data_IF_977666453256
#
_entry.id   IF_977666453256
#
_cell.length_a   1.000
_cell.length_b   1.000
_cell.length_c   1.000
_cell.angle_alpha   90.00
_cell.angle_beta   90.00
_cell.angle_gamma   90.00
#
_symmetry.space_group_name_H-M   'P 1'
#
loop_
_entity.id
_entity.type
_entity.pdbx_description
1 polymer ?
#
# COMPACT_ATOMS: atom_id res chain seq x y z
N UNK A 1 -2.89 -10.55 15.32
CA UNK A 1 -1.85 -11.19 13.93
C UNK A 1 -2.76 -11.33 12.37
N UNK A 2 -1.86 -11.13 11.80
CA UNK A 2 -2.17 -10.95 10.53
C UNK A 2 -1.75 -12.19 10.07
N UNK A 3 -2.34 -12.91 8.82
CA UNK A 3 -2.47 -14.15 8.33
C UNK A 3 -3.00 -14.18 6.70
N UNK A 4 -2.51 -14.19 5.64
CA UNK A 4 -2.37 -14.26 4.41
C UNK A 4 -1.88 -15.48 3.49
N UNK A 5 -2.77 -16.53 2.79
CA UNK A 5 -2.55 -17.37 1.72
C UNK A 5 -2.44 -17.29 0.78
N UNK A 6 -1.29 -17.90 0.10
CA UNK A 6 -0.78 -17.58 -1.51
C UNK A 6 -1.29 -18.66 -2.25
N UNK A 7 -2.05 -18.59 -3.42
CA UNK A 7 -1.86 -20.15 -4.07
C UNK A 7 -1.87 -19.69 -5.53
N UNK A 8 -0.67 -20.95 -6.20
CA UNK A 8 0.00 -20.97 -7.24
C UNK A 8 -1.26 -20.75 -8.32
N UNK A 9 -2.34 -21.32 -8.37
CA UNK A 9 -3.65 -21.48 -8.89
C UNK A 9 -4.95 -20.55 -8.14
N UNK A 10 -6.21 -20.61 -9.63
CA UNK A 10 -7.16 -19.90 -8.83
C UNK A 10 -8.07 -20.59 -8.50
N UNK A 11 -8.45 -20.06 -7.30
CA UNK A 11 -9.76 -20.87 -6.59
C UNK A 11 -9.27 -21.36 -5.44
N UNK A 12 -8.25 -20.44 -5.31
CA UNK A 12 -7.61 -21.36 -3.82
C UNK A 12 -6.97 -22.76 -4.25
N UNK A 13 -6.38 -22.96 -4.87
CA UNK A 13 -5.30 -24.65 -5.49
C UNK A 13 -4.37 -24.61 -5.93
N UNK A 14 -3.65 -25.62 -5.81
CA UNK A 14 -2.25 -25.98 -6.41
C UNK A 14 -1.37 -25.97 -4.83
N UNK A 15 0.26 -25.50 -5.57
CA UNK A 15 1.23 -25.42 -4.16
C UNK A 15 0.32 -23.90 -3.32
N UNK A 16 0.48 -23.44 -1.98
CA UNK A 16 0.12 -22.41 -1.15
C UNK A 16 1.57 -22.14 -0.57
N UNK A 17 1.51 -20.89 0.14
CA UNK A 17 2.21 -20.29 1.13
C UNK A 17 1.42 -19.27 1.66
N UNK A 18 1.20 -20.12 3.33
CA UNK A 18 1.31 -19.19 4.00
C UNK A 18 1.79 -18.08 4.93
N UNK A 19 1.86 -16.78 5.20
CA UNK A 19 2.78 -15.97 5.35
C UNK A 19 1.41 -14.90 6.72
N UNK A 20 2.06 -15.12 7.48
CA UNK A 20 1.89 -14.18 8.95
C UNK A 20 3.47 -12.71 9.41
N UNK A 21 3.64 -12.40 8.21
CA UNK A 21 4.92 -11.67 8.24
C UNK A 21 5.12 -10.42 7.12
N UNK A 22 6.23 -9.71 7.36
CA UNK A 22 6.55 -9.53 6.17
C UNK A 22 7.54 -10.47 5.57
N UNK A 23 7.85 -10.34 4.26
CA UNK A 23 7.87 -11.69 3.11
C UNK A 23 8.60 -10.54 1.67
N UNK A 24 9.94 -10.78 1.77
CA UNK A 24 10.70 -9.65 0.58
C UNK A 24 11.10 -10.51 -0.43
N UNK A 25 10.67 -11.62 -0.84
CA UNK A 25 10.77 -12.30 -1.96
C UNK A 25 10.20 -13.48 -1.77
N UNK A 26 8.77 -13.94 -2.41
CA UNK A 26 8.22 -15.42 -2.56
C UNK A 26 8.81 -16.09 -3.31
N UNK A 27 9.27 -15.78 -3.84
CA UNK A 27 10.08 -16.60 -5.80
C UNK A 27 10.52 -17.78 -4.97
N UNK A 28 10.99 -17.86 -3.83
CA UNK A 28 11.61 -19.46 -3.17
C UNK A 28 10.52 -20.28 -2.34
N UNK A 29 9.25 -19.43 -2.70
CA UNK A 29 7.65 -20.33 -2.06
C UNK A 29 7.21 -20.85 -3.16
N UNK A 30 6.72 -19.92 -4.26
CA UNK A 30 5.67 -19.91 -5.09
C UNK A 30 6.57 -19.70 -6.60
N UNK A 31 5.98 -20.50 -8.06
CA UNK A 31 6.69 -19.82 -9.00
C UNK A 31 5.69 -18.77 -9.44
N UNK A 32 4.63 -18.27 -9.11
CA UNK A 32 3.84 -17.41 -8.88
C UNK A 32 2.64 -17.39 -8.19
N UNK A 33 1.61 -16.57 -8.15
CA UNK A 33 0.48 -16.32 -7.41
C UNK A 33 -0.87 -15.64 -8.55
N UNK A 34 -1.80 -16.68 -7.83
CA UNK A 34 -3.21 -16.45 -9.33
C UNK A 34 -4.50 -16.56 -7.99
N UNK A 35 -4.30 -16.41 -6.69
CA UNK A 35 -5.17 -16.56 -6.14
C UNK A 35 -4.59 -16.29 -4.95
N UNK A 36 -5.94 -15.31 -3.34
CA UNK A 36 -4.82 -15.54 -2.18
C UNK A 36 -6.17 -15.12 -1.20
N UNK A 37 -5.85 -15.28 -0.39
CA UNK A 37 -7.37 -15.37 1.11
C UNK A 37 -6.20 -14.88 2.17
N UNK A 38 -6.69 -13.67 2.23
CA UNK A 38 -6.60 -12.59 3.79
C UNK A 38 -7.82 -13.64 4.97
N UNK A 39 -6.80 -14.16 6.12
CA UNK A 39 -7.71 -14.78 7.06
C UNK A 39 -8.15 -13.65 8.00
N UNK A 40 -6.92 -12.90 8.11
CA UNK A 40 -7.32 -11.85 9.54
C UNK A 40 -5.51 -11.07 9.21
N UNK A 41 -5.81 -9.89 9.73
CA UNK A 41 -4.57 -8.79 9.35
C UNK A 41 -4.94 -7.75 7.97
N UNK A 42 -4.09 -6.88 7.79
CA UNK A 42 -4.29 -6.15 6.49
C UNK A 42 -2.90 -6.19 6.09
N UNK A 43 -2.72 -6.47 4.98
CA UNK A 43 -1.24 -6.31 4.03
C UNK A 43 -1.35 -5.56 2.35
N UNK A 44 -0.07 -5.24 2.84
CA UNK A 44 0.78 -4.43 1.46
C UNK A 44 1.31 -5.77 0.50
N UNK A 45 0.75 -6.01 -0.35
CA UNK A 45 1.24 -6.89 -1.45
C UNK A 45 1.83 -6.08 -2.70
N UNK A 46 2.84 -6.33 -3.12
CA UNK A 46 3.93 -5.62 -4.07
C UNK A 46 4.40 -6.56 -5.35
N UNK A 47 4.23 -6.05 -6.54
CA UNK A 47 4.84 -6.61 -8.10
C UNK A 47 6.22 -7.24 -8.25
N UNK A 48 6.89 -6.76 -7.36
CA UNK A 48 8.25 -7.06 -7.56
C UNK A 48 8.89 -7.42 -6.26
N UNK A 49 10.20 -8.82 -5.66
CA UNK A 49 10.47 -8.34 -4.48
C UNK A 49 11.62 -7.14 -3.82
N UNK A 50 11.17 -7.53 -2.82
CA UNK A 50 12.00 -6.52 -1.70
C UNK A 50 11.25 -5.42 -1.69
N UNK A 51 9.67 -5.20 -1.91
CA UNK A 51 8.48 -4.56 -1.56
C UNK A 51 8.80 -3.45 -2.69
N UNK A 52 8.95 -3.66 -3.62
CA UNK A 52 9.18 -2.62 -5.15
C UNK A 52 7.90 -2.54 -6.16
N UNK A 53 7.72 -2.04 -6.64
CA UNK A 53 6.41 -1.90 -8.05
C UNK A 53 5.33 -1.26 -7.76
N UNK A 54 4.46 -2.03 -8.11
CA UNK A 54 3.17 -1.51 -7.76
C UNK A 54 2.38 -2.07 -6.86
N UNK A 55 1.61 -1.59 -6.16
CA UNK A 55 1.43 -1.67 -4.77
C UNK A 55 -0.27 -2.40 -4.70
N UNK A 56 -0.71 -3.23 -3.93
CA UNK A 56 -2.45 -3.53 -3.99
C UNK A 56 -2.43 -3.90 -1.80
N UNK A 57 -3.49 -2.86 -1.64
CA UNK A 57 -3.54 -3.19 -0.33
C UNK A 57 -4.89 -4.08 -0.04
N UNK A 58 -4.45 -5.18 0.83
CA UNK A 58 -5.36 -6.17 1.25
C UNK A 58 -5.87 -6.61 2.32
N UNK A 59 -7.16 -6.09 2.27
CA UNK A 59 -8.16 -6.79 3.23
C UNK A 59 -8.58 -8.23 3.67
N UNK A 60 -8.97 -8.33 4.79
CA UNK A 60 -9.52 -9.54 5.30
C UNK A 60 -10.71 -9.55 4.39
N UNK A 61 -10.27 -11.42 3.84
CA UNK A 61 -10.93 -11.84 1.69
C UNK A 61 -10.76 -12.15 1.64
N UNK A 62 -11.41 -13.10 0.36
CA UNK A 62 -11.00 -14.09 -0.25
C UNK A 62 -11.07 -13.28 -2.00
N UNK A 63 -9.74 -13.57 -2.26
CA UNK A 63 -9.40 -13.45 -3.52
C UNK A 63 -9.26 -14.19 -4.89
N UNK A 64 -10.15 -14.92 -5.16
CA UNK A 64 -10.40 -16.31 -5.85
C UNK A 64 -9.82 -16.11 -7.25
N UNK A 65 -9.23 -14.89 -7.52
CA UNK A 65 -8.63 -14.97 -9.28
C UNK A 65 -8.00 -13.71 -9.07
N UNK A 66 -6.91 -13.22 -10.38
CA UNK A 66 -6.56 -12.09 -10.76
C UNK A 66 -8.01 -10.92 -11.71
N UNK A 67 -8.06 -11.48 -12.15
CA UNK A 67 -9.45 -10.82 -12.62
C UNK A 67 -10.47 -10.09 -11.91
N UNK A 68 -10.76 -10.34 -10.55
CA UNK A 68 -11.49 -10.14 -9.46
C UNK A 68 -10.53 -9.08 -8.59
N UNK A 69 -9.16 -9.53 -8.21
CA UNK A 69 -8.00 -8.62 -8.00
C UNK A 69 -8.41 -7.49 -9.00
N UNK A 70 -7.93 -7.29 -10.25
CA UNK A 70 -7.93 -6.10 -11.09
C UNK A 70 -8.88 -5.51 -11.46
N UNK A 71 -10.42 -6.29 -10.62
CA UNK A 71 -11.17 -5.30 -10.85
C UNK A 71 -11.81 -4.32 -10.00
N UNK A 72 -11.10 -4.42 -8.63
CA UNK A 72 -10.84 -4.21 -7.37
C UNK A 72 -9.31 -2.55 -7.29
N UNK A 73 -8.52 -3.08 -8.69
CA UNK A 73 -7.91 -1.94 -8.40
C UNK A 73 -6.37 -2.37 -8.24
N UNK A 74 -6.04 -3.30 -8.54
CA UNK A 74 -4.81 -4.24 -8.84
C UNK A 74 -4.49 -3.52 -9.95
N UNK A 75 -3.00 -3.98 -10.34
CA UNK A 75 -2.66 -3.14 -11.70
C UNK A 75 -1.32 -4.03 -12.39
N UNK A 76 -0.98 -5.19 -11.70
CA UNK A 76 -0.22 -6.00 -11.76
C UNK A 76 -0.69 -7.56 -11.75
N UNK A 77 0.25 -8.18 -12.62
CA UNK A 77 -0.64 -9.63 -12.70
C UNK A 77 0.63 -10.89 -11.61
N UNK A 78 1.53 -10.52 -10.97
CA UNK A 78 2.41 -11.17 -10.52
C UNK A 78 2.49 -10.36 -8.95
N UNK A 79 2.47 -11.13 -7.71
CA UNK A 79 2.73 -10.80 -6.42
C UNK A 79 4.18 -11.65 -5.57
N UNK A 80 5.02 -11.10 -5.77
CA UNK A 80 6.48 -11.26 -5.70
C UNK A 80 7.02 -10.55 -4.05
N UNK A 81 6.64 -9.46 -3.48
CA UNK A 81 6.70 -9.67 -1.93
C UNK A 81 5.42 -9.13 -1.26
N UNK A 82 5.39 -9.17 -0.05
CA UNK A 82 4.08 -8.56 0.86
C UNK A 82 4.74 -8.04 2.71
N UNK A 83 3.57 -6.74 2.86
CA UNK A 83 3.98 -6.66 4.28
C UNK A 83 2.88 -6.93 4.39
N UNK A 84 3.11 -7.40 6.28
CA UNK A 84 2.21 -7.38 7.11
C UNK A 84 1.66 -5.91 7.65
N UNK A 85 0.38 -5.17 7.93
CA UNK A 85 0.22 -3.88 8.10
C UNK A 85 0.27 -4.47 9.38
N UNK A 86 0.81 -3.37 10.65
CA UNK A 86 0.15 -3.95 11.85
C UNK A 86 -1.01 -2.77 12.36
N UNK A 87 -2.15 -3.61 13.12
CA UNK A 87 -3.19 -2.38 13.80
C UNK A 87 -2.63 -1.36 14.76
N UNK A 88 -2.73 -0.35 13.79
CA UNK A 88 -2.51 1.29 15.05
C UNK A 88 -4.04 1.45 15.81
N UNK A 89 -3.46 1.33 16.83
CA UNK A 89 -4.19 2.36 17.92
C UNK A 89 -3.68 3.56 18.55
N UNK A 90 -4.26 4.74 18.25
CA UNK A 90 -4.08 5.64 18.76
C UNK A 90 -4.46 6.84 17.26
N UNK A 91 -3.24 8.25 17.87
CA UNK A 91 -3.55 9.14 16.82
C UNK A 91 -2.65 8.84 15.65
N UNK A 92 -2.94 9.39 14.40
CA UNK A 92 -2.90 9.49 13.35
C UNK A 92 -2.48 10.64 13.06
N UNK A 93 -1.04 10.56 12.51
CA UNK A 93 -0.38 12.25 11.83
C UNK A 93 0.77 12.11 11.14
N UNK A 94 0.62 12.58 10.03
CA UNK A 94 2.07 12.76 8.81
C UNK A 94 1.95 14.17 8.16
N UNK A 95 3.01 14.30 7.90
CA UNK A 95 3.43 15.78 7.15
C UNK A 95 3.81 15.71 5.80
N UNK A 96 2.84 16.37 4.69
CA UNK A 96 3.14 16.19 3.42
C UNK A 96 4.32 17.75 3.18
N UNK A 97 4.94 17.30 1.70
CA UNK A 97 4.96 18.49 1.52
C UNK A 97 5.46 18.60 0.03
N UNK A 98 5.90 20.08 -0.67
CA UNK A 98 4.73 20.96 -1.83
C UNK A 98 6.34 19.72 -2.83
N UNK A 99 7.44 19.98 -2.30
CA UNK A 99 9.15 19.18 -3.07
C UNK A 99 9.64 18.20 -2.29
N UNK A 100 10.45 17.58 -2.70
CA UNK A 100 11.57 16.77 -2.09
C UNK A 100 12.46 17.34 -1.12
N UNK A 101 12.54 16.32 -0.23
CA UNK A 101 13.76 17.03 0.68
C UNK A 101 12.80 17.74 2.20
N UNK A 102 11.70 17.25 2.45
CA UNK A 102 11.05 17.85 3.49
C UNK A 102 10.94 19.83 2.80
N UNK A 103 10.97 20.04 1.60
CA UNK A 103 10.90 21.66 1.10
C UNK A 103 9.27 21.89 0.80
N UNK A 104 9.20 23.47 0.28
CA UNK A 104 7.74 24.08 -0.15
C UNK A 104 6.98 24.30 1.21
N UNK A 105 5.85 24.23 0.41
CA UNK A 105 4.35 24.45 1.53
C UNK A 105 4.18 23.01 2.28
N UNK A 106 4.03 22.94 3.13
CA UNK A 106 4.14 21.69 4.01
C UNK A 106 2.71 21.96 4.77
N UNK A 107 2.09 20.86 4.72
CA UNK A 107 0.63 20.80 5.56
C UNK A 107 0.71 19.19 6.69
N UNK A 108 0.09 19.43 7.60
CA UNK A 108 0.01 18.13 8.45
C UNK A 108 -1.52 17.67 8.55
N UNK A 109 -1.43 16.56 8.60
CA UNK A 109 -2.75 15.56 8.17
C UNK A 109 -2.60 14.44 9.59
N UNK A 110 -4.26 14.55 10.58
CA UNK A 110 -4.19 13.77 11.07
C UNK A 110 -5.70 12.96 10.93
N UNK A 111 -6.20 13.23 9.84
CA UNK A 111 -7.09 12.47 9.13
C UNK A 111 -7.58 12.80 7.65
N UNK A 112 -8.03 11.69 7.03
CA UNK A 112 -7.89 11.57 5.86
C UNK A 112 -8.58 12.72 4.86
N UNK A 113 -7.68 12.41 3.59
CA UNK A 113 -7.91 13.77 2.57
C UNK A 113 -7.86 13.17 1.34
N UNK A 114 -9.54 13.58 1.03
CA UNK A 114 -9.66 13.33 -0.39
C UNK A 114 -9.17 14.17 -1.63
N UNK A 115 -8.20 14.98 -1.58
CA UNK A 115 -7.85 16.15 -2.12
C UNK A 115 -6.77 16.65 -1.70
N UNK A 116 -5.86 16.93 -1.75
CA UNK A 116 -5.00 18.19 -1.03
C UNK A 116 -5.01 19.51 -1.92
N UNK A 117 -5.26 19.46 -3.15
CA UNK A 117 -5.69 20.23 -3.71
C UNK A 117 -6.40 21.56 -3.74
N UNK A 118 -7.70 20.46 -3.55
CA UNK A 118 -8.81 21.31 -2.73
C UNK A 118 -8.63 21.98 -1.33
N UNK A 119 -8.50 20.69 -0.24
CA UNK A 119 -7.89 21.14 1.09
C UNK A 119 -6.61 22.22 1.64
N UNK A 120 -5.38 21.93 0.72
CA UNK A 120 -4.64 22.79 1.18
C UNK A 120 -3.84 23.71 -0.13
N UNK A 121 -4.97 23.93 -1.08
CA UNK A 121 -4.31 24.26 -2.52
C UNK A 121 -2.75 23.92 -2.91
N UNK A 122 -2.34 22.79 -3.13
CA UNK A 122 -1.45 22.09 -3.02
C UNK A 122 -1.51 21.30 -4.28
N UNK A 123 -0.52 21.83 -5.30
CA UNK A 123 -0.51 20.70 -6.50
C UNK A 123 0.43 18.95 -6.26
N UNK A 124 1.10 19.14 -5.78
CA UNK A 124 1.83 18.07 -5.93
C UNK A 124 2.23 17.54 -4.14
N UNK A 125 2.59 16.47 -3.57
CA UNK A 125 3.15 16.44 -2.33
C UNK A 125 4.55 15.27 -2.86
N UNK A 126 5.69 15.40 -2.76
CA UNK A 126 6.92 14.85 -3.17
C UNK A 126 7.49 14.16 -2.11
N UNK A 127 7.35 14.45 -0.67
CA UNK A 127 8.08 14.36 0.12
C UNK A 127 6.98 14.02 1.41
N UNK A 128 7.43 13.38 2.71
CA UNK A 128 6.52 12.84 3.75
C UNK A 128 7.76 12.69 4.87
N UNK A 129 6.66 12.79 6.13
CA UNK A 129 7.01 12.45 7.37
C UNK A 129 5.98 11.64 7.45
N UNK A 130 5.91 11.02 7.85
CA UNK A 130 4.46 9.70 8.92
C UNK A 130 5.50 9.57 10.73
N UNK A 131 4.71 10.31 10.77
CA UNK A 131 5.04 10.26 12.76
C UNK A 131 4.03 9.20 13.58
N UNK A 132 3.06 8.82 13.37
CA UNK A 132 2.42 8.08 13.65
C UNK A 132 1.25 7.30 12.67
N UNK A 133 1.39 6.24 12.75
CA UNK A 133 0.04 5.13 12.37
C UNK A 133 0.41 4.92 11.39
N UNK A 134 -0.18 4.45 10.06
CA UNK A 134 -0.46 3.70 8.75
C UNK A 134 -1.17 4.22 7.61
N UNK A 135 -0.42 4.92 6.83
CA UNK A 135 -1.24 5.71 5.65
C UNK A 135 -1.06 5.23 4.47
N UNK A 136 -2.08 5.22 3.10
CA UNK A 136 -2.09 5.17 2.17
C UNK A 136 -2.02 6.32 1.33
N UNK A 137 -1.45 6.67 0.34
CA UNK A 137 -1.35 7.63 -0.60
C UNK A 137 -2.03 7.24 -2.22
N UNK A 138 -2.40 8.26 -2.37
CA UNK A 138 -3.14 7.76 -4.10
C UNK A 138 -2.84 9.13 -4.87
N UNK A 139 -2.69 8.32 -6.15
CA UNK A 139 -2.22 9.16 -7.37
C UNK A 139 -3.49 10.18 -7.60
N UNK A 140 -4.50 9.95 -7.41
CA UNK A 140 -5.71 10.77 -7.87
C UNK A 140 -6.67 10.93 -6.70
N UNK A 141 -7.35 12.17 -6.62
CA UNK A 141 -8.31 12.64 -5.66
C UNK A 141 -9.03 11.31 -5.40
N UNK A 142 -9.78 11.47 -4.24
CA UNK A 142 -10.81 10.28 -3.44
C UNK A 142 -10.36 9.12 -3.82
N UNK A 143 -9.18 8.57 -3.18
CA UNK A 143 -8.58 7.24 -3.17
C UNK A 143 -8.17 6.41 -4.41
N UNK A 144 -8.13 7.21 -5.43
CA UNK A 144 -8.06 6.39 -6.92
C UNK A 144 -6.37 6.41 -7.29
N UNK A 145 -6.47 5.67 -8.54
CA UNK A 145 -5.45 5.63 -9.37
C UNK A 145 -4.41 4.68 -8.48
N UNK A 146 -2.70 4.72 -9.24
CA UNK A 146 -1.95 4.06 -8.28
C UNK A 146 -1.78 4.56 -6.70
N UNK A 147 -1.36 3.63 -5.70
CA UNK A 147 -1.46 3.70 -4.32
C UNK A 147 -0.36 3.34 -4.15
N UNK A 148 0.41 3.78 -2.99
CA UNK A 148 1.42 4.00 -1.87
C UNK A 148 1.94 3.74 -0.59
N UNK A 149 2.25 2.72 0.19
CA UNK A 149 1.97 2.36 1.61
C UNK A 149 2.99 3.40 1.98
N UNK A 150 2.70 3.41 3.12
CA UNK A 150 3.80 4.70 4.36
C UNK A 150 3.63 4.13 5.57
N UNK A 151 4.07 3.58 6.02
CA UNK A 151 4.86 3.90 7.51
C UNK A 151 5.22 4.51 8.46
N UNK A 152 5.13 4.69 9.51
CA UNK A 152 6.23 5.38 10.52
C UNK A 152 7.53 5.72 9.85
N UNK A 153 8.30 7.15 9.33
CA UNK A 153 8.86 7.16 8.88
C UNK A 153 9.38 8.41 8.46
N UNK A 154 10.66 8.60 8.01
CA UNK A 154 11.22 9.94 7.01
C UNK A 154 11.51 9.48 5.37
N UNK A 155 10.15 10.29 4.18
CA UNK A 155 10.13 9.92 3.27
C UNK A 155 10.60 11.24 2.38
N UNK A 156 11.90 11.30 2.17
CA UNK A 156 12.39 12.32 1.48
C UNK A 156 12.21 12.34 -0.28
N UNK A 157 12.04 11.54 -0.76
CA UNK A 157 11.50 11.29 -2.33
C UNK A 157 10.54 9.88 -2.16
N UNK A 158 9.72 10.33 -3.43
CA UNK A 158 9.11 8.78 -3.40
C UNK A 158 9.64 7.92 -4.78
N UNK A 159 10.90 8.49 -5.28
CA UNK A 159 11.06 8.09 -6.67
C UNK A 159 11.76 6.58 -6.73
N UNK A 160 12.66 6.13 -5.81
CA UNK A 160 13.64 5.07 -5.86
C UNK A 160 12.40 3.99 -5.03
N UNK A 161 11.10 4.27 -4.56
CA UNK A 161 9.90 3.32 -4.31
C UNK A 161 9.58 2.93 -5.54
N UNK A 162 9.80 3.75 -6.91
CA UNK A 162 8.83 2.88 -8.09
C UNK A 162 7.80 3.80 -8.21
N UNK A 163 7.92 5.03 -7.43
CA UNK A 163 6.95 6.14 -7.62
C UNK A 163 7.33 6.95 -8.73
N UNK A 164 8.15 6.91 -9.53
CA UNK A 164 8.97 8.26 -9.82
C UNK A 164 7.77 8.42 -11.47
N UNK A 165 7.69 9.90 -10.99
CA UNK A 165 6.77 10.90 -12.26
C UNK A 165 5.07 10.86 -11.55
N UNK A 166 4.71 9.90 -10.31
CA UNK A 166 3.75 9.71 -9.45
C UNK A 166 3.28 11.11 -9.28
N UNK A 167 1.90 11.26 -9.01
CA UNK A 167 1.68 12.93 -8.27
C UNK A 167 0.77 12.33 -7.21
N UNK A 168 0.86 12.94 -5.85
CA UNK A 168 0.04 11.82 -4.93
C UNK A 168 -1.30 12.96 -4.84
N UNK A 169 -2.37 12.72 -4.73
CA UNK A 169 -3.38 14.04 -4.51
C UNK A 169 -4.25 13.69 -3.51
N UNK A 170 -4.26 12.00 -2.95
CA UNK A 170 -5.16 11.96 -2.01
C UNK A 170 -5.29 11.18 -0.81
N UNK A 171 -5.16 11.12 0.39
CA UNK A 171 -4.06 10.43 1.82
C UNK A 171 -5.77 9.92 2.60
N UNK A 172 -5.26 8.37 3.00
CA UNK A 172 -6.27 7.56 4.06
C UNK A 172 -5.38 7.15 5.07
N UNK A 173 -6.22 7.10 6.39
CA UNK A 173 -5.86 6.20 7.05
C UNK A 173 -6.07 4.83 7.14
N UNK A 174 -5.11 4.17 7.41
CA UNK A 174 -4.91 2.50 7.81
C UNK A 174 -5.84 2.00 8.72
N UNK A 175 -7.45 2.30 9.46
CA UNK A 175 -7.84 2.20 10.19
C UNK A 175 -8.43 0.70 10.50
N UNK A 176 -8.67 -0.12 9.45
CA UNK A 176 -9.28 -1.47 9.38
C UNK A 176 -8.40 -2.53 10.55
N UNK A 177 -9.28 -2.86 10.78
CA UNK A 177 -9.21 -3.93 12.40
C UNK A 177 -9.45 -5.03 11.36
N UNK A 178 -8.69 -5.16 10.57
CA UNK A 178 -8.62 -6.63 9.53
C UNK A 178 -7.75 -7.62 10.57
#
# INVERSE_FOLDING_TARGET
>A
MGKIIFYEERNFQGRSYECMSDCTDMSSYLSRCQSCRVESGCFMVYERPNYMGQQFFMRRGEYSDMQRMMSMGMMFDNIRSCRMIPFHRGQFRMRIYEKENFGGQMNELMEDCDSIMERYRMNDCMSCHVMDGHWLMYEQPHYRGKMMYLKPGEYRSFRDMGMSGTRFMSMRRITDMC
#
